data_IF_046756053859
#
_entry.id   IF_046756053859
#
_cell.length_a   1.000
_cell.length_b   1.000
_cell.length_c   1.000
_cell.angle_alpha   90.00
_cell.angle_beta   90.00
_cell.angle_gamma   90.00
#
_symmetry.space_group_name_H-M   'P 1'
#
loop_
_entity.id
_entity.type
_entity.pdbx_description
1 polymer ?
#
# COMPACT_ATOMS: atom_id res chain seq x y z
N UNK A 1 -16.94 -12.61 -13.31
CA UNK A 1 -15.58 -11.68 -14.16
C UNK A 1 -14.77 -11.24 -13.02
N UNK A 2 -13.16 -11.71 -12.99
CA UNK A 2 -12.39 -11.10 -12.03
C UNK A 2 -11.81 -10.01 -12.15
N UNK A 3 -11.93 -8.98 -11.84
CA UNK A 3 -11.03 -7.38 -12.42
C UNK A 3 -9.78 -7.60 -12.30
N UNK A 4 -9.31 -7.86 -12.46
CA UNK A 4 -7.81 -7.84 -13.02
C UNK A 4 -7.13 -6.70 -12.96
N UNK A 5 -6.80 -5.85 -12.08
CA UNK A 5 -6.10 -4.81 -11.82
C UNK A 5 -4.84 -4.17 -12.60
N UNK A 6 -4.76 -3.07 -13.40
CA UNK A 6 -4.23 -3.01 -14.62
C UNK A 6 -3.71 -1.09 -14.13
N UNK A 7 -3.07 -0.98 -13.25
CA UNK A 7 -1.96 -0.01 -13.19
C UNK A 7 -1.26 0.40 -12.11
N UNK A 8 -1.28 -0.79 -11.09
CA UNK A 8 -0.94 -0.89 -8.97
C UNK A 8 0.72 -1.38 -9.26
N UNK A 9 1.14 -0.85 -8.11
CA UNK A 9 2.77 -1.59 -7.72
C UNK A 9 1.99 -2.49 -6.82
N UNK A 10 2.47 -3.64 -6.46
CA UNK A 10 2.40 -4.87 -5.57
C UNK A 10 3.28 -5.07 -4.44
N UNK A 11 2.68 -5.54 -3.24
CA UNK A 11 3.69 -6.79 -2.41
C UNK A 11 2.69 -7.55 -1.63
N UNK A 12 3.95 -8.96 -1.81
CA UNK A 12 3.25 -9.97 -1.29
C UNK A 12 3.81 -10.10 -0.04
N UNK A 13 3.40 -10.35 0.62
CA UNK A 13 4.29 -11.45 2.25
C UNK A 13 4.65 -12.63 2.67
N UNK A 14 3.68 -13.28 1.40
CA UNK A 14 3.35 -14.80 1.60
C UNK A 14 2.38 -15.19 -0.13
N UNK A 15 2.40 -16.28 -0.17
CA UNK A 15 1.39 -16.98 -1.75
C UNK A 15 0.39 -16.12 -1.28
N UNK A 16 -0.57 -16.05 -0.25
CA UNK A 16 -1.63 -15.50 0.26
C UNK A 16 -2.11 -14.23 0.11
N UNK A 17 -1.20 -13.22 0.94
CA UNK A 17 -1.24 -12.39 1.22
C UNK A 17 -0.58 -11.28 0.14
N UNK A 18 -1.74 -10.28 -0.05
CA UNK A 18 -0.68 -8.88 -0.87
C UNK A 18 -1.30 -7.59 -1.01
N UNK A 19 -0.93 -6.44 -0.94
CA UNK A 19 -1.18 -5.45 -0.93
C UNK A 19 -0.82 -5.05 -2.32
N UNK A 20 -1.84 -3.64 -2.99
CA UNK A 20 -1.98 -3.22 -4.16
C UNK A 20 -1.76 -1.56 -3.84
N UNK A 21 -1.37 -0.69 -4.12
CA UNK A 21 -1.49 1.23 -4.10
C UNK A 21 -1.84 1.42 -5.50
N UNK A 22 -2.52 2.69 -5.40
CA UNK A 22 -2.39 3.54 -6.67
C UNK A 22 -2.86 4.72 -6.22
N UNK A 23 -3.45 5.18 -7.57
CA UNK A 23 -3.92 6.79 -7.71
C UNK A 23 -5.21 7.21 -6.58
N UNK A 24 -5.76 8.29 -5.97
CA UNK A 24 -6.51 9.18 -5.61
C UNK A 24 -6.24 7.69 -3.85
N UNK A 25 -4.80 7.90 -3.50
CA UNK A 25 -4.90 6.94 -1.88
C UNK A 25 -5.80 5.66 -1.73
N UNK A 26 -5.88 5.01 -3.45
CA UNK A 26 -6.00 3.63 -3.39
C UNK A 26 -5.02 2.65 -2.89
N UNK A 27 -5.65 1.76 -1.62
CA UNK A 27 -4.91 0.96 -0.79
C UNK A 27 -5.77 -0.26 -0.83
N UNK A 28 -5.53 -1.36 -1.62
CA UNK A 28 -6.33 -2.81 -1.94
C UNK A 28 -5.11 -4.10 -1.72
N UNK A 29 -5.71 -4.77 -0.24
CA UNK A 29 -5.56 -6.12 0.61
C UNK A 29 -6.44 -7.00 -0.22
N UNK A 30 -5.42 -8.02 -0.54
CA UNK A 30 -5.95 -9.75 -0.85
C UNK A 30 -5.42 -10.59 0.72
N UNK A 31 -5.67 -11.40 0.33
CA UNK A 31 -5.82 -12.88 1.81
C UNK A 31 -5.87 -14.61 1.07
N UNK A 32 -5.87 -14.13 -0.11
CA UNK A 32 -6.38 -15.08 -0.46
C UNK A 32 -5.91 -15.43 -2.39
N UNK A 33 -4.78 -14.62 -2.05
CA UNK A 33 -3.74 -15.11 -3.39
C UNK A 33 -4.30 -14.04 -4.28
N UNK A 34 -4.71 -13.08 -4.12
CA UNK A 34 -5.66 -12.26 -5.20
C UNK A 34 -6.59 -12.21 -6.21
N UNK A 35 -7.26 -13.64 -5.23
CA UNK A 35 -8.84 -14.29 -5.86
C UNK A 35 -9.67 -12.92 -5.71
N UNK A 36 -9.95 -12.41 -4.10
CA UNK A 36 -10.81 -10.93 -3.69
C UNK A 36 -9.89 -9.69 -3.16
N UNK A 37 -10.00 -8.81 -3.43
CA UNK A 37 -9.16 -7.73 -2.89
C UNK A 37 -10.30 -6.83 -2.15
N UNK A 38 -9.85 -6.28 -1.06
CA UNK A 38 -10.56 -5.43 -0.02
C UNK A 38 -10.01 -4.17 0.01
N UNK A 39 -10.86 -2.80 0.07
CA UNK A 39 -10.41 -1.95 0.05
C UNK A 39 -9.72 -1.58 1.54
N UNK A 40 -8.86 -0.95 1.68
CA UNK A 40 -8.20 -0.24 3.03
C UNK A 40 -8.31 1.18 2.84
N UNK A 41 -8.46 1.58 4.26
CA UNK A 41 -8.70 3.26 4.18
C UNK A 41 -7.68 4.20 4.60
N UNK A 42 -6.54 4.40 3.63
CA UNK A 42 -5.39 5.49 3.59
C UNK A 42 -5.45 6.68 4.19
N UNK A 43 -6.46 6.97 4.20
CA UNK A 43 -6.92 8.93 5.11
C UNK A 43 -6.16 9.95 4.41
N UNK A 44 -5.83 10.04 2.66
CA UNK A 44 -5.43 10.25 1.66
C UNK A 44 -6.16 10.11 0.58
N UNK A 45 -5.59 11.37 -0.41
CA UNK A 45 -6.27 11.35 -1.69
C UNK A 45 -4.99 11.57 -2.37
N UNK A 46 -3.76 11.62 -1.93
CA UNK A 46 -2.41 11.46 -2.73
C UNK A 46 -2.03 10.02 -3.55
N UNK A 47 -2.09 10.50 -4.92
CA UNK A 47 -0.97 9.21 -5.44
C UNK A 47 0.11 8.33 -4.57
N UNK A 48 -0.23 6.84 -4.61
CA UNK A 48 0.19 6.02 -3.62
C UNK A 48 1.31 5.70 -4.38
N UNK A 49 2.51 5.64 -4.68
CA UNK A 49 3.38 4.85 -5.68
C UNK A 49 4.47 3.55 -5.41
N UNK A 50 4.47 3.01 -4.45
CA UNK A 50 5.27 2.19 -3.85
C UNK A 50 4.72 1.72 -2.52
N UNK A 51 4.78 0.47 -2.40
CA UNK A 51 4.00 -0.33 -0.79
C UNK A 51 5.43 -1.54 -1.06
N UNK A 52 5.53 -1.58 0.18
CA UNK A 52 6.29 -2.91 0.86
C UNK A 52 5.76 -3.19 2.51
N UNK A 53 6.40 -4.37 2.67
CA UNK A 53 5.57 -4.73 4.18
C UNK A 53 7.02 -5.72 4.59
N UNK A 54 7.17 -5.68 5.56
CA UNK A 54 8.42 -6.93 6.54
C UNK A 54 7.72 -8.01 6.93
N UNK A 55 6.51 -8.03 7.31
CA UNK A 55 5.86 -9.05 7.56
C UNK A 55 4.16 -9.04 7.31
N UNK A 56 3.44 -9.70 7.73
CA UNK A 56 2.08 -9.37 7.11
C UNK A 56 1.32 -8.37 8.08
N UNK A 57 1.64 -8.25 9.12
CA UNK A 57 1.01 -6.89 9.90
C UNK A 57 1.38 -5.44 9.21
N UNK A 58 3.36 -5.37 9.29
CA UNK A 58 3.75 -4.15 9.34
C UNK A 58 4.12 -3.94 7.65
N UNK A 59 3.78 -2.49 7.32
CA UNK A 59 3.95 -1.89 6.11
C UNK A 59 3.71 -0.92 5.71
N UNK A 60 4.70 -0.36 4.83
CA UNK A 60 4.97 1.38 4.68
C UNK A 60 4.22 1.46 3.09
N UNK A 61 3.67 2.33 3.00
CA UNK A 61 3.06 3.17 1.57
C UNK A 61 3.94 4.21 1.29
N UNK A 62 4.31 4.64 0.43
CA UNK A 62 5.11 5.41 0.00
C UNK A 62 4.41 6.38 -1.34
N UNK A 63 4.23 7.96 -1.41
CA UNK A 63 3.66 8.73 -2.51
C UNK A 63 4.06 10.33 -2.91
N UNK A 64 3.20 10.98 -3.77
CA UNK A 64 3.31 12.31 -4.30
C UNK A 64 3.36 13.26 -3.20
N UNK A 65 3.96 14.38 -2.95
CA UNK A 65 4.00 14.96 -1.72
C UNK A 65 4.67 14.72 -0.27
N UNK A 66 5.26 13.79 -0.91
CA UNK A 66 6.23 13.55 -0.02
C UNK A 66 5.38 12.57 1.74
N UNK A 67 4.25 12.24 0.63
CA UNK A 67 3.35 10.93 1.29
C UNK A 67 3.85 9.55 2.17
N UNK A 68 3.67 9.38 3.41
CA UNK A 68 4.77 8.34 3.84
C UNK A 68 2.99 8.05 4.65
N UNK A 69 2.76 6.49 4.82
CA UNK A 69 1.64 5.83 5.37
C UNK A 69 2.47 4.48 6.10
N UNK A 70 2.41 4.36 7.51
CA UNK A 70 2.20 3.37 7.96
C UNK A 70 1.39 2.19 8.77
N UNK A 71 1.36 1.30 8.34
CA UNK A 71 0.53 0.12 9.15
C UNK A 71 1.38 -0.91 10.02
N UNK A 72 0.46 -1.32 10.90
CA UNK A 72 1.04 -2.64 11.91
C UNK A 72 0.10 -3.52 12.43
N UNK A 73 -1.30 -3.86 11.65
CA UNK A 73 -2.11 -4.47 11.79
C UNK A 73 -2.59 -5.08 10.24
N UNK A 74 -1.77 -5.00 9.49
CA UNK A 74 -1.64 -5.87 7.87
C UNK A 74 -2.96 -4.34 7.19
N UNK A 75 -2.99 -3.44 7.60
CA UNK A 75 -3.56 -2.17 6.99
C UNK A 75 -5.31 -1.81 6.92
N UNK A 76 -5.51 -2.41 8.35
CA UNK A 76 -6.48 -2.45 9.00
C UNK A 76 -7.07 -1.07 9.58
N UNK A 77 -5.24 -0.03 10.05
CA UNK A 77 -5.20 1.41 10.07
C UNK A 77 -4.00 1.20 8.80
N UNK A 78 -4.24 2.38 8.66
CA UNK A 78 -2.69 3.36 7.88
C UNK A 78 -2.56 4.74 8.53
N UNK A 79 -1.65 5.14 9.39
CA UNK A 79 -0.92 6.65 10.06
C UNK A 79 0.14 6.93 9.41
N UNK A 80 -0.06 8.08 9.15
CA UNK A 80 0.14 9.26 8.21
C UNK A 80 1.76 9.68 9.46
N UNK A 81 3.16 9.18 8.34
CA UNK A 81 4.21 9.87 9.29
C UNK A 81 4.97 11.01 8.49
N UNK A 82 5.34 11.35 8.77
CA UNK A 82 6.15 12.75 8.70
C UNK A 82 7.70 12.37 8.00
N UNK A 83 7.69 12.66 6.41
CA UNK A 83 8.92 12.61 5.76
C UNK A 83 9.78 13.63 5.77
N UNK A 84 9.82 14.78 6.19
CA UNK A 84 10.26 16.10 6.44
C UNK A 84 10.70 16.75 4.97
N UNK A 85 9.98 16.49 3.90
CA UNK A 85 9.97 16.46 2.34
C UNK A 85 8.46 16.65 2.08
N UNK A 86 8.34 17.53 0.71
CA UNK A 86 6.81 17.59 -0.08
C UNK A 86 7.63 17.07 -1.58
N UNK A 87 8.43 16.61 -1.84
CA UNK A 87 9.09 15.66 -3.05
C UNK A 87 8.38 14.44 -2.77
N UNK A 88 8.29 13.77 -4.46
CA UNK A 88 7.05 12.59 -4.68
C UNK A 88 8.47 11.55 -4.35
N UNK A 89 7.60 10.95 -3.30
CA UNK A 89 9.17 9.02 -3.26
C UNK A 89 8.25 8.07 -4.02
N UNK A 90 9.15 7.84 -4.15
CA UNK A 90 8.56 6.82 -5.51
C UNK A 90 8.90 5.31 -5.68
N UNK A 91 9.44 4.91 -4.43
CA UNK A 91 10.22 3.73 -4.13
C UNK A 91 9.96 3.33 -2.31
N UNK A 92 9.77 2.32 -1.62
CA UNK A 92 10.12 1.96 -0.59
C UNK A 92 10.34 -0.01 -0.69
N UNK A 93 11.44 -0.46 -0.03
CA UNK A 93 11.80 -1.73 0.06
C UNK A 93 12.47 -2.08 1.40
N UNK A 94 11.79 -3.23 1.66
CA UNK A 94 12.37 -4.18 3.05
C UNK A 94 12.66 -5.64 2.47
N UNK A 95 13.71 -6.04 2.68
CA UNK A 95 14.40 -7.20 2.90
C UNK A 95 13.37 -8.18 3.77
#
# INVERSE_FOLDING_TARGET
>A
MGRRIRSGVSSFTDANTGTAVGHYGTILRTTNGGALWTTQTSGTTAWLLSVSFTDANTGTAVGSGGTILRTTDGGALWTSQTSGTTNSLRGVFFH
#
